data_IF_996842847083
#
_entry.id   IF_996842847083
#
_cell.length_a   1.000
_cell.length_b   1.000
_cell.length_c   1.000
_cell.angle_alpha   90.00
_cell.angle_beta   90.00
_cell.angle_gamma   90.00
#
_symmetry.space_group_name_H-M   'P 1'
#
loop_
_entity.id
_entity.type
_entity.pdbx_description
1 polymer ?
#
# COMPACT_ATOMS: atom_id res chain seq x y z
N UNK A 1 -3.51 -19.61 -10.38
CA UNK A 1 -3.69 -20.26 -9.49
C UNK A 1 -4.32 -19.20 -8.62
N UNK A 2 -5.65 -19.14 -8.01
CA UNK A 2 -6.07 -18.32 -7.06
C UNK A 2 -5.35 -18.23 -5.80
N UNK A 3 -4.87 -16.86 -5.84
CA UNK A 3 -3.91 -16.47 -4.85
C UNK A 3 -4.84 -16.49 -3.56
N UNK A 4 -4.19 -17.12 -2.32
CA UNK A 4 -4.76 -17.18 -1.32
C UNK A 4 -4.86 -15.92 -0.04
N UNK A 5 -3.93 -14.96 -1.19
CA UNK A 5 -4.32 -13.58 0.04
C UNK A 5 -4.88 -12.25 -1.24
N UNK A 6 -5.49 -11.35 -0.34
CA UNK A 6 -4.93 -10.18 -1.22
C UNK A 6 -3.98 -8.97 -1.58
N UNK A 7 -3.36 -8.45 -2.25
CA UNK A 7 -2.35 -7.29 -2.26
C UNK A 7 -2.98 -5.93 -2.18
N UNK A 8 -2.72 -5.55 -0.71
CA UNK A 8 -3.10 -3.96 -1.16
C UNK A 8 -1.79 -3.57 -1.17
N UNK A 9 -1.94 -1.58 -1.89
CA UNK A 9 -1.04 -1.54 -2.27
C UNK A 9 -1.46 0.32 -1.28
N UNK A 10 -0.43 0.99 -1.23
CA UNK A 10 -0.43 2.01 -0.50
C UNK A 10 0.71 2.40 -0.38
N UNK A 11 0.36 4.05 -0.36
CA UNK A 11 1.80 5.00 0.00
C UNK A 11 1.29 6.26 0.38
N UNK A 12 2.10 6.75 1.30
CA UNK A 12 2.30 8.41 2.07
C UNK A 12 3.12 9.21 1.79
N UNK A 13 2.94 10.65 1.55
CA UNK A 13 4.04 11.59 1.37
C UNK A 13 3.77 12.47 2.05
N UNK A 14 4.96 13.24 2.45
CA UNK A 14 4.79 14.65 2.58
C UNK A 14 5.94 15.36 1.80
N UNK A 15 5.70 16.63 1.56
CA UNK A 15 7.05 17.74 0.62
C UNK A 15 7.97 17.97 1.79
N UNK A 16 8.60 18.49 1.29
CA UNK A 16 10.16 18.70 1.82
C UNK A 16 9.37 20.38 2.72
N UNK A 17 9.65 20.57 3.67
CA UNK A 17 9.08 22.08 4.21
C UNK A 17 9.49 23.58 3.43
N UNK A 18 8.07 24.10 3.26
CA UNK A 18 8.08 25.14 2.47
C UNK A 18 7.50 24.82 0.73
N UNK A 19 7.88 23.70 0.15
CA UNK A 19 7.46 23.33 -1.35
C UNK A 19 6.08 22.97 -1.05
N UNK A 20 5.25 22.79 -2.90
CA UNK A 20 3.70 22.36 -2.81
C UNK A 20 4.26 21.52 -3.40
N UNK A 21 4.99 21.12 -3.88
CA UNK A 21 5.05 19.47 -5.02
C UNK A 21 6.28 18.76 -4.23
N UNK A 22 5.64 17.16 -3.68
CA UNK A 22 6.67 16.57 -3.54
C UNK A 22 7.83 16.18 -4.58
N UNK A 23 8.86 15.70 -4.21
CA UNK A 23 9.83 15.33 -5.24
C UNK A 23 10.02 14.37 -5.71
N UNK A 24 9.81 13.20 -4.61
CA UNK A 24 9.32 11.92 -4.91
C UNK A 24 7.88 11.38 -5.72
N UNK A 25 8.34 10.55 -6.22
CA UNK A 25 6.94 9.81 -7.06
C UNK A 25 6.82 8.52 -6.65
N UNK A 26 5.54 7.78 -6.26
CA UNK A 26 5.21 6.99 -6.32
C UNK A 26 4.06 6.01 -7.47
N UNK A 27 4.47 5.03 -8.07
CA UNK A 27 3.66 4.87 -8.83
C UNK A 27 2.97 3.15 -8.85
N UNK A 28 1.83 2.62 -8.54
CA UNK A 28 1.62 1.11 -8.72
C UNK A 28 0.56 1.11 -9.41
N UNK A 29 0.63 -0.41 -10.30
CA UNK A 29 -0.40 -0.77 -11.52
C UNK A 29 -0.63 -2.08 -11.43
N UNK A 30 -1.51 -2.37 -11.62
CA UNK A 30 -2.15 -3.65 -11.24
C UNK A 30 -2.71 -4.41 -12.73
N UNK A 31 -1.90 -5.47 -13.49
CA UNK A 31 -1.71 -5.65 -14.94
C UNK A 31 -3.15 -6.92 -14.41
N UNK A 32 -4.49 -6.78 -14.85
CA UNK A 32 -5.67 -7.75 -14.89
C UNK A 32 -4.96 -9.03 -15.60
N UNK A 33 -4.37 -8.96 -17.18
CA UNK A 33 -4.32 -9.75 -17.84
C UNK A 33 -2.99 -10.89 -17.38
N UNK A 34 -2.18 -10.53 -16.41
CA UNK A 34 -1.23 -11.14 -16.21
C UNK A 34 -1.72 -11.47 -14.54
N UNK A 35 -2.37 -10.66 -13.72
CA UNK A 35 -2.12 -10.70 -12.35
C UNK A 35 -1.35 -10.15 -12.07
N UNK A 36 -0.69 -9.32 -12.13
CA UNK A 36 0.56 -8.95 -11.67
C UNK A 36 0.62 -7.84 -10.98
N UNK A 37 1.48 -7.49 -9.86
CA UNK A 37 1.52 -6.17 -9.46
C UNK A 37 2.83 -5.39 -9.70
N UNK A 38 2.95 -4.10 -9.91
CA UNK A 38 4.14 -3.49 -10.09
C UNK A 38 4.18 -2.24 -9.02
N UNK A 39 4.94 -1.87 -8.26
CA UNK A 39 4.82 -0.77 -7.44
C UNK A 39 6.28 -0.27 -7.16
N UNK A 40 6.45 1.14 -7.53
CA UNK A 40 7.46 1.80 -7.53
C UNK A 40 7.51 3.24 -6.89
N UNK A 41 8.37 3.59 -6.24
CA UNK A 41 9.10 4.62 -5.43
C UNK A 41 10.19 5.22 -6.18
N UNK A 42 10.17 6.17 -6.51
CA UNK A 42 11.29 6.81 -6.95
C UNK A 42 11.88 8.28 -6.34
N UNK A 43 12.77 8.53 -5.70
CA UNK A 43 12.94 9.90 -4.92
C UNK A 43 14.03 10.86 -6.36
N UNK A 44 13.87 12.04 -6.14
CA UNK A 44 14.10 12.86 -7.40
C UNK A 44 15.41 13.81 -6.86
N UNK A 45 16.62 14.18 -7.18
CA UNK A 45 17.08 14.84 -6.58
C UNK A 45 16.92 16.04 -6.47
N UNK A 46 17.27 16.69 -5.14
CA UNK A 46 16.58 17.83 -4.71
C UNK A 46 15.12 18.11 -3.75
N UNK A 47 14.43 19.00 -4.25
CA UNK A 47 13.04 18.85 -4.04
C UNK A 47 12.31 20.16 -4.59
N UNK A 48 10.90 20.16 -4.72
CA UNK A 48 10.26 20.31 -5.65
C UNK A 48 10.16 20.09 -7.11
N UNK A 49 9.15 21.01 -7.96
CA UNK A 49 8.96 20.69 -9.58
C UNK A 49 10.41 20.09 -9.99
N UNK A 50 11.55 20.51 -9.91
CA UNK A 50 12.52 19.77 -10.92
C UNK A 50 12.81 18.29 -10.14
N UNK A 51 12.74 17.63 -8.66
CA UNK A 51 12.86 16.92 -8.27
C UNK A 51 11.62 15.78 -8.76
N UNK A 52 10.36 15.84 -8.89
CA UNK A 52 9.52 15.93 -9.31
C UNK A 52 9.56 14.92 -10.53
N UNK A 53 9.72 16.05 -11.66
CA UNK A 53 9.56 15.80 -12.85
C UNK A 53 10.44 14.34 -13.05
N UNK A 54 11.94 14.92 -12.22
CA UNK A 54 12.93 13.20 -12.79
C UNK A 54 12.57 12.32 -11.93
N UNK A 55 11.92 12.36 -10.72
CA UNK A 55 10.89 11.10 -10.28
C UNK A 55 10.47 10.48 -10.93
N UNK A 56 9.07 11.12 -11.28
CA UNK A 56 8.04 11.15 -12.28
C UNK A 56 8.46 10.37 -14.25
N UNK A 57 9.59 10.81 -14.04
CA UNK A 57 10.27 10.13 -15.51
C UNK A 57 10.92 8.75 -15.34
N UNK A 58 11.54 8.68 -13.96
CA UNK A 58 12.17 7.75 -13.48
C UNK A 58 11.15 6.22 -13.00
N UNK A 59 10.13 7.02 -12.66
CA UNK A 59 8.94 5.86 -11.86
C UNK A 59 8.72 5.20 -13.24
N UNK A 60 7.85 6.02 -14.32
CA UNK A 60 7.56 6.20 -15.62
C UNK A 60 8.11 4.95 -16.20
N UNK A 61 8.92 5.00 -16.00
CA UNK A 61 10.31 4.52 -17.46
C UNK A 61 10.60 2.91 -16.29
N UNK A 62 10.61 3.02 -14.88
CA UNK A 62 10.73 1.76 -14.41
C UNK A 62 9.57 1.06 -14.76
N UNK A 63 8.06 1.26 -14.10
CA UNK A 63 6.53 0.81 -14.23
C UNK A 63 6.74 0.12 -16.09
N UNK A 64 6.90 1.30 -16.61
CA UNK A 64 7.11 0.44 -18.24
C UNK A 64 7.30 -0.54 -18.58
N UNK A 65 9.19 -0.50 -17.84
CA UNK A 65 10.10 -1.17 -18.78
C UNK A 65 10.24 -2.90 -18.07
N UNK A 66 9.82 -2.90 -16.66
CA UNK A 66 9.31 -3.69 -15.77
C UNK A 66 7.93 -4.58 -16.35
N UNK A 67 6.95 -4.18 -16.71
CA UNK A 67 5.79 -4.44 -17.26
C UNK A 67 6.13 -5.32 -18.51
N UNK A 68 7.18 -5.27 -19.36
CA UNK A 68 7.72 -5.60 -20.57
C UNK A 68 8.52 -6.86 -20.86
N UNK A 69 8.51 -7.58 -19.04
CA UNK A 69 9.05 -8.47 -18.72
C UNK A 69 10.62 -8.38 -19.16
N UNK A 70 11.19 -7.05 -19.13
CA UNK A 70 12.85 -7.48 -19.27
C UNK A 70 13.06 -7.94 -18.33
N UNK A 71 14.41 -8.55 -18.77
CA UNK A 71 15.68 -8.59 -17.44
C UNK A 71 15.72 -7.57 -16.31
N UNK A 72 15.91 -7.86 -15.03
CA UNK A 72 16.25 -6.72 -14.26
C UNK A 72 17.44 -5.74 -14.35
N UNK A 73 18.58 -6.58 -15.12
CA UNK A 73 19.99 -6.49 -15.55
C UNK A 73 19.57 -5.04 -16.50
N UNK A 74 19.00 -5.17 -17.45
CA UNK A 74 18.46 -4.76 -18.51
C UNK A 74 17.73 -3.42 -18.40
N UNK A 75 17.09 -3.71 -17.50
CA UNK A 75 16.03 -2.35 -16.98
C UNK A 75 16.55 -1.65 -16.31
N UNK A 76 17.72 -1.82 -15.57
CA UNK A 76 18.27 -0.85 -14.57
C UNK A 76 19.62 -0.30 -15.70
N UNK A 77 19.98 -0.95 -16.81
CA UNK A 77 21.06 -0.29 -17.66
C UNK A 77 20.00 0.80 -18.40
N UNK A 78 18.68 0.33 -18.75
CA UNK A 78 17.82 1.21 -19.90
C UNK A 78 17.93 2.77 -18.69
N UNK A 79 16.97 2.35 -17.84
CA UNK A 79 16.92 3.43 -16.95
C UNK A 79 17.94 4.78 -16.71
N UNK A 80 18.86 3.79 -16.05
CA UNK A 80 20.21 4.48 -15.62
C UNK A 80 20.90 5.48 -16.82
N UNK A 81 21.01 4.44 -17.85
CA UNK A 81 21.35 5.36 -19.57
C UNK A 81 20.32 6.48 -19.57
N UNK A 82 19.12 6.26 -19.55
CA UNK A 82 18.38 7.31 -19.98
C UNK A 82 18.09 8.64 -19.05
N UNK A 83 18.38 8.34 -17.75
CA UNK A 83 18.39 9.18 -16.63
C UNK A 83 19.77 10.94 -17.02
N UNK A 84 19.36 11.69 -17.19
CA UNK A 84 19.96 12.26 -16.65
C UNK A 84 21.50 12.43 -15.94
N UNK A 85 22.58 13.06 -16.02
CA UNK A 85 23.62 12.48 -14.90
C UNK A 85 24.16 14.11 -14.25
N UNK A 86 24.15 14.14 -13.36
CA UNK A 86 24.38 15.48 -12.86
C UNK A 86 25.71 15.50 -13.12
N UNK A 87 26.47 16.63 -13.72
CA UNK A 87 27.99 16.51 -14.15
C UNK A 87 28.68 17.43 -12.48
N UNK A 88 28.53 17.46 -11.94
CA UNK A 88 29.16 18.27 -10.85
C UNK A 88 28.91 17.08 -9.75
N UNK A 89 28.16 15.92 -9.27
CA UNK A 89 28.06 15.38 -8.28
C UNK A 89 28.42 13.46 -9.32
N UNK A 90 28.05 13.30 -10.81
CA UNK A 90 28.34 12.09 -11.33
C UNK A 90 27.22 11.10 -10.85
N UNK A 91 26.53 11.72 -10.49
CA UNK A 91 25.20 10.68 -9.55
C UNK A 91 24.22 10.74 -10.25
N UNK A 92 23.28 9.43 -10.84
CA UNK A 92 21.65 9.54 -10.94
C UNK A 92 21.22 11.03 -10.69
N UNK A 93 20.14 11.84 -11.08
CA UNK A 93 19.49 12.43 -10.90
C UNK A 93 18.13 12.04 -9.86
N UNK A 94 18.43 10.79 -9.90
CA UNK A 94 16.94 9.69 -9.00
C UNK A 94 17.44 8.58 -8.65
N UNK A 95 16.46 8.15 -7.49
CA UNK A 95 17.01 7.09 -7.01
C UNK A 95 15.32 5.83 -7.39
N UNK A 96 15.77 4.96 -7.11
CA UNK A 96 14.87 4.06 -6.98
C UNK A 96 14.44 2.89 -6.65
N UNK A 97 13.30 2.33 -6.13
CA UNK A 97 12.87 1.05 -5.75
C UNK A 97 11.15 0.22 -6.26
N UNK A 98 12.13 -0.87 -7.17
CA UNK A 98 10.64 -1.64 -7.86
C UNK A 98 10.44 -2.77 -7.10
N UNK A 99 9.15 -3.25 -6.95
CA UNK A 99 8.78 -4.28 -6.48
C UNK A 99 7.65 -4.64 -7.49
N UNK A 100 8.03 -5.87 -8.41
CA UNK A 100 7.23 -6.52 -8.86
C UNK A 100 7.14 -7.98 -8.56
N UNK A 101 5.54 -8.02 -8.44
CA UNK A 101 4.84 -9.30 -7.45
C UNK A 101 4.10 -9.80 -9.23
N UNK A 102 4.42 -11.16 -9.59
CA UNK A 102 4.44 -11.99 -10.51
C UNK A 102 3.00 -12.73 -10.27
N UNK A 103 2.26 -13.13 -11.04
CA UNK A 103 1.41 -14.30 -11.00
C UNK A 103 1.53 -15.77 -10.67
N UNK A 104 2.84 -16.07 -10.62
CA UNK A 104 3.69 -16.95 -9.43
C UNK A 104 3.20 -16.96 -8.11
N UNK A 105 2.94 -15.31 -7.86
CA UNK A 105 3.21 -14.94 -6.33
C UNK A 105 4.47 -14.41 -5.99
N UNK A 106 5.73 -15.15 -7.07
CA UNK A 106 6.70 -14.43 -6.51
C UNK A 106 6.97 -13.19 -6.85
N UNK A 107 8.02 -12.36 -5.51
CA UNK A 107 8.35 -10.87 -5.44
C UNK A 107 9.54 -10.95 -5.45
N UNK A 108 9.87 -10.03 -6.91
CA UNK A 108 11.10 -9.31 -6.93
C UNK A 108 11.27 -8.00 -6.46
N UNK A 109 12.32 -7.71 -5.65
CA UNK A 109 12.74 -6.02 -5.77
C UNK A 109 14.28 -5.87 -6.31
N UNK A 110 13.83 -4.67 -6.92
CA UNK A 110 15.37 -3.62 -7.40
C UNK A 110 15.36 -2.30 -6.72
N UNK A 111 16.44 -2.14 -6.19
CA UNK A 111 16.40 -1.10 -5.62
C UNK A 111 18.12 -0.70 -6.08
N UNK A 112 18.08 0.88 -6.21
CA UNK A 112 19.10 1.86 -6.83
C UNK A 112 19.13 2.72 -5.66
N UNK A 113 20.14 3.00 -4.87
CA UNK A 113 20.77 4.20 -4.23
C UNK A 113 19.54 4.61 -3.18
N UNK A 114 17.95 4.10 -2.73
CA UNK A 114 17.07 4.18 -1.84
C UNK A 114 17.71 3.32 -1.00
N UNK A 115 16.93 3.57 0.55
CA UNK A 115 16.72 3.02 1.70
C UNK A 115 16.78 1.34 1.73
N UNK A 116 17.59 0.26 2.10
CA UNK A 116 17.02 -0.75 1.93
C UNK A 116 15.60 -1.14 2.28
N UNK A 117 14.75 -1.32 1.23
CA UNK A 117 13.55 -1.87 1.89
C UNK A 117 13.19 -3.14 3.05
N UNK A 118 12.33 -3.14 4.06
CA UNK A 118 11.86 -3.83 5.18
C UNK A 118 11.01 -4.96 4.37
N UNK A 119 10.67 -5.77 5.29
CA UNK A 119 9.92 -7.01 4.86
C UNK A 119 9.98 -7.40 6.01
N UNK A 120 8.59 -7.74 6.55
CA UNK A 120 8.18 -7.92 7.73
C UNK A 120 7.00 -9.54 7.49
N UNK A 121 7.66 -10.63 7.79
CA UNK A 121 6.73 -11.55 7.85
C UNK A 121 5.68 -12.21 9.29
N UNK A 122 4.77 -11.31 9.16
CA UNK A 122 3.89 -11.49 9.93
C UNK A 122 4.05 -10.34 11.06
N UNK A 123 4.70 -10.39 12.16
CA UNK A 123 4.99 -9.20 13.30
C UNK A 123 7.04 -9.23 13.36
N UNK A 124 7.42 -10.20 12.43
CA UNK A 124 9.12 -10.19 12.94
C UNK A 124 9.87 -9.75 11.02
N UNK A 125 10.56 -9.68 11.53
CA UNK A 125 11.82 -9.36 10.41
C UNK A 125 12.21 -10.53 9.69
N UNK A 126 12.11 -10.62 7.82
CA UNK A 126 12.65 -11.58 7.35
C UNK A 126 13.32 -10.53 6.42
N UNK A 127 14.74 -11.49 6.04
CA UNK A 127 15.79 -10.71 5.47
C UNK A 127 15.65 -11.82 4.46
N UNK A 128 15.23 -11.10 2.69
CA UNK A 128 15.63 -12.19 1.91
C UNK A 128 17.28 -12.07 1.38
N UNK A 129 17.18 -12.93 0.35
CA UNK A 129 18.89 -13.17 0.09
C UNK A 129 19.21 -12.16 -1.35
N UNK A 130 19.87 -10.69 -0.72
CA UNK A 130 20.15 -9.98 -1.49
C UNK A 130 21.25 -10.26 -2.63
N UNK A 131 21.18 -9.97 -4.00
CA UNK A 131 22.02 -10.03 -4.45
C UNK A 131 22.51 -8.48 -5.40
N UNK A 132 23.64 -8.06 -5.39
CA UNK A 132 24.67 -7.36 -6.71
C UNK A 132 24.96 -7.11 -7.88
N UNK A 133 24.25 -6.09 -8.50
CA UNK A 133 24.16 -6.29 -10.01
C UNK A 133 25.10 -5.00 -10.58
N UNK A 134 26.14 -5.26 -10.79
CA UNK A 134 27.18 -4.20 -11.13
C UNK A 134 27.03 -3.87 -12.81
N UNK A 135 26.67 -2.68 -13.14
CA UNK A 135 26.34 -1.83 -14.21
C UNK A 135 27.71 -2.15 -15.07
N UNK A 136 27.65 -2.82 -16.19
CA UNK A 136 28.87 -3.38 -16.90
C UNK A 136 29.36 -2.50 -18.02
N UNK A 137 27.90 -1.68 -18.46
CA UNK A 137 28.48 -0.40 -19.43
C UNK A 137 27.75 0.60 -19.60
N UNK A 138 27.78 1.36 -19.87
CA UNK A 138 27.68 3.06 -20.43
C UNK A 138 28.25 4.19 -19.50
N UNK A 139 27.71 5.40 -19.28
CA UNK A 139 27.91 6.31 -18.13
C UNK A 139 27.91 5.78 -16.51
N UNK A 140 27.30 4.81 -16.65
CA UNK A 140 26.63 4.35 -15.16
C UNK A 140 27.51 3.12 -14.76
N UNK A 141 28.86 2.50 -15.65
CA UNK A 141 29.71 1.45 -15.32
C UNK A 141 29.97 1.12 -14.17
N UNK A 142 30.36 0.30 -12.99
CA UNK A 142 30.50 0.23 -12.02
C UNK A 142 29.34 0.40 -10.65
N UNK A 143 28.09 1.20 -10.94
CA UNK A 143 27.38 1.41 -9.89
C UNK A 143 26.40 0.49 -9.90
N UNK A 144 25.97 -0.21 -8.27
CA UNK A 144 25.44 -1.07 -8.00
C UNK A 144 24.31 -1.40 -7.73
N UNK A 145 23.37 -1.97 -8.18
CA UNK A 145 22.47 -2.36 -7.75
C UNK A 145 21.55 -3.54 -6.68
N UNK A 146 20.75 -3.25 -5.89
CA UNK A 146 20.33 -5.01 -5.17
C UNK A 146 19.16 -5.16 -5.55
N UNK A 147 19.33 -6.35 -5.58
CA UNK A 147 18.11 -6.93 -6.51
C UNK A 147 18.11 -8.25 -5.30
N UNK A 148 16.39 -9.06 -5.11
CA UNK A 148 16.18 -10.24 -4.13
C UNK A 148 14.86 -11.02 -5.17
N UNK A 149 14.66 -11.97 -4.80
CA UNK A 149 13.57 -12.62 -5.03
C UNK A 149 12.81 -13.59 -4.11
N UNK A 150 11.65 -13.47 -4.08
CA UNK A 150 11.21 -14.48 -2.24
C UNK A 150 9.52 -15.38 -3.03
N UNK A 151 9.21 -15.87 -2.16
CA UNK A 151 7.66 -16.10 -2.21
C UNK A 151 7.53 -15.56 -0.46
N UNK A 152 6.30 -14.39 -0.61
CA UNK A 152 5.78 -13.86 -0.06
C UNK A 152 4.87 -14.96 0.91
N UNK A 153 4.40 -15.10 2.17
CA UNK A 153 3.58 -15.36 2.73
C UNK A 153 2.54 -14.61 3.16
N UNK A 154 1.28 -15.20 3.35
CA UNK A 154 0.06 -14.29 3.72
C UNK A 154 0.28 -13.66 5.19
N UNK A 155 0.09 -12.17 6.20
CA UNK A 155 0.20 -11.25 6.49
C UNK A 155 1.77 -10.62 5.94
N UNK A 156 2.70 -11.17 5.03
CA UNK A 156 3.57 -10.42 4.93
C UNK A 156 3.68 -9.11 4.57
N UNK A 157 4.43 -8.23 4.99
CA UNK A 157 4.36 -6.79 4.27
C UNK A 157 5.96 -6.19 3.93
N UNK A 158 5.57 -5.76 2.90
CA UNK A 158 7.05 -4.80 1.82
C UNK A 158 6.72 -3.93 2.01
N UNK A 159 8.05 -2.78 2.61
CA UNK A 159 7.83 -1.58 3.07
C UNK A 159 9.42 -1.05 3.09
N UNK A 160 9.00 -0.25 1.92
CA UNK A 160 10.03 0.68 1.28
C UNK A 160 9.89 2.35 1.23
N UNK A 161 10.93 2.91 1.25
CA UNK A 161 10.70 4.56 1.43
C UNK A 161 11.76 5.55 0.67
N UNK A 162 11.90 6.59 0.82
CA UNK A 162 12.95 7.33 0.26
C UNK A 162 13.76 7.54 0.99
N UNK A 163 14.85 8.50 1.23
CA UNK A 163 16.17 8.78 2.34
C UNK A 163 15.61 9.88 3.45
N UNK A 164 14.13 10.65 2.81
CA UNK A 164 13.89 11.62 3.70
C UNK A 164 13.17 10.84 4.88
N UNK A 165 12.70 9.45 4.96
CA UNK A 165 12.22 8.63 6.22
C UNK A 165 13.21 8.33 6.85
N UNK A 166 14.69 8.12 6.17
CA UNK A 166 15.71 7.21 6.83
C UNK A 166 16.67 8.35 7.60
N UNK A 167 16.52 9.43 6.63
CA UNK A 167 17.07 10.76 7.58
C UNK A 167 16.51 11.70 8.32
N UNK A 168 15.42 11.39 8.78
CA UNK A 168 14.85 12.45 9.38
C UNK A 168 15.02 12.42 10.95
N UNK A 169 15.33 13.38 11.49
CA UNK A 169 15.78 13.68 12.59
C UNK A 169 17.20 14.20 12.39
N UNK A 170 18.04 13.37 11.24
CA UNK A 170 19.49 13.65 11.31
C UNK A 170 20.11 15.06 12.08
N UNK A 171 21.16 14.82 12.61
CA UNK A 171 21.78 15.97 13.48
C UNK A 171 20.78 16.08 14.68
N UNK A 172 20.21 15.61 15.76
CA UNK A 172 19.71 15.78 16.45
C UNK A 172 20.28 14.38 17.53
N UNK A 173 20.17 15.08 18.79
CA UNK A 173 20.96 14.31 19.79
C UNK A 173 19.97 12.85 19.93
N UNK A 174 18.93 12.74 19.53
CA UNK A 174 18.53 11.11 19.67
C UNK A 174 18.60 10.48 18.21
N UNK A 175 18.84 11.46 17.16
CA UNK A 175 19.09 10.69 15.52
C UNK A 175 20.17 11.43 14.97
N UNK A 176 21.41 11.10 15.76
CA UNK A 176 22.83 11.90 15.11
C UNK A 176 22.75 11.68 13.47
N UNK A 177 22.71 10.18 13.07
CA UNK A 177 22.68 9.91 11.86
C UNK A 177 20.95 9.72 11.04
N UNK A 178 20.04 10.28 11.52
CA UNK A 178 19.38 10.00 11.22
C UNK A 178 18.59 8.94 11.65
N UNK A 179 16.92 8.36 11.67
CA UNK A 179 16.12 7.27 12.03
C UNK A 179 16.58 6.00 11.76
N UNK A 180 17.08 6.08 10.77
CA UNK A 180 17.79 4.97 10.45
C UNK A 180 16.30 3.58 10.21
N UNK A 181 17.44 2.89 9.16
CA UNK A 181 16.54 1.31 8.95
C UNK A 181 15.72 0.35 9.69
N UNK A 182 16.96 0.10 10.44
CA UNK A 182 16.72 -1.02 12.01
C UNK A 182 15.70 -0.42 12.78
N UNK A 183 15.78 0.77 13.55
CA UNK A 183 14.75 1.75 13.81
C UNK A 183 13.17 1.78 13.49
N UNK A 184 13.38 2.17 11.96
CA UNK A 184 12.31 2.14 11.16
C UNK A 184 11.42 0.57 11.14
N UNK A 185 12.40 -0.42 11.00
CA UNK A 185 11.66 -1.87 11.65
C UNK A 185 11.28 -2.18 12.21
N UNK A 186 12.12 -1.77 13.64
CA UNK A 186 11.93 -1.93 14.55
C UNK A 186 9.94 -1.25 15.39
N UNK A 187 10.00 -0.05 14.79
CA UNK A 187 9.14 0.82 14.43
C UNK A 187 7.61 0.09 13.82
N UNK A 188 7.51 -0.50 12.96
CA UNK A 188 6.80 -0.84 11.92
C UNK A 188 6.38 -2.17 12.58
N UNK A 189 7.30 -3.08 12.75
CA UNK A 189 6.82 -3.82 13.70
C UNK A 189 6.40 -3.93 14.95
N UNK A 190 6.34 -3.08 15.84
CA UNK A 190 5.69 -2.60 17.25
C UNK A 190 4.40 -2.31 16.58
N UNK A 191 3.85 -1.45 15.50
CA UNK A 191 2.56 -1.00 14.84
C UNK A 191 2.04 -2.09 14.54
N UNK A 192 2.73 -3.08 14.04
CA UNK A 192 1.74 -4.47 13.74
C UNK A 192 1.37 -5.48 14.72
N UNK A 193 2.54 -5.43 15.54
CA UNK A 193 2.10 -5.97 16.76
C UNK A 193 1.12 -5.45 17.64
N UNK A 194 0.85 -4.39 17.88
CA UNK A 194 -0.50 -3.68 18.34
C UNK A 194 -1.87 -4.11 17.35
N UNK A 195 -1.57 -3.77 16.11
CA UNK A 195 -2.72 -4.29 15.30
C UNK A 195 -2.57 -5.08 14.58
N UNK A 196 -2.30 -6.31 14.23
CA UNK A 196 -2.14 -6.88 13.28
C UNK A 196 -2.85 -6.98 11.90
N UNK A 197 -4.14 -6.09 12.15
CA UNK A 197 -5.01 -6.26 10.57
C UNK A 197 -4.79 -4.53 10.10
N UNK A 198 -3.33 -3.89 10.77
CA UNK A 198 -3.10 -2.32 10.50
C UNK A 198 -3.03 -2.34 8.83
N UNK A 199 -3.58 -1.45 8.05
CA UNK A 199 -3.66 -1.63 6.43
C UNK A 199 -2.52 -1.05 6.23
N UNK A 200 -2.28 -1.37 4.36
CA UNK A 200 -0.90 -0.45 4.11
C UNK A 200 -0.95 0.90 4.16
N UNK A 201 -2.16 1.84 3.94
CA UNK A 201 -2.49 3.06 3.93
C UNK A 201 -1.93 3.71 5.72
N UNK A 202 -2.46 2.68 6.49
CA UNK A 202 -2.44 3.58 8.17
C UNK A 202 -0.65 3.10 8.69
N UNK A 203 -0.36 2.50 8.02
CA UNK A 203 1.13 1.87 8.54
C UNK A 203 1.75 2.93 7.63
N UNK A 204 2.09 3.20 6.13
CA UNK A 204 2.79 3.92 5.68
C UNK A 204 2.43 5.13 6.24
N UNK A 205 1.22 5.66 6.46
CA UNK A 205 1.02 7.12 7.35
C UNK A 205 1.79 7.32 8.71
N UNK A 206 1.51 6.04 9.07
CA UNK A 206 2.34 6.28 10.54
C UNK A 206 3.75 6.44 10.84
N UNK A 207 4.51 5.56 9.83
CA UNK A 207 6.01 5.66 9.35
C UNK A 207 6.05 7.48 8.87
N UNK A 208 5.29 7.90 8.05
CA UNK A 208 5.35 9.41 7.30
C UNK A 208 5.33 10.20 8.80
N UNK A 209 4.23 10.13 9.35
CA UNK A 209 4.05 10.74 10.83
C UNK A 209 5.03 11.23 11.63
N UNK A 210 5.60 10.08 11.22
CA UNK A 210 6.81 9.61 12.77
C UNK A 210 7.83 10.75 12.26
N UNK A 211 8.33 10.13 11.08
CA UNK A 211 9.30 10.48 9.97
C UNK A 211 9.23 12.31 10.52
N UNK A 212 8.25 12.70 10.25
CA UNK A 212 8.02 14.47 10.14
C UNK A 212 8.10 15.17 11.51
N UNK A 213 7.67 13.95 12.43
CA UNK A 213 8.05 14.40 13.90
C UNK A 213 9.16 14.36 14.73
N UNK A 214 9.99 13.61 14.09
CA UNK A 214 11.37 13.22 14.03
C UNK A 214 12.17 14.86 13.74
N UNK A 215 11.79 15.18 11.91
CA UNK A 215 12.56 16.40 11.80
C UNK A 215 11.17 17.99 12.68
N UNK A 216 11.29 17.68 13.47
CA UNK A 216 10.25 18.84 14.73
C UNK A 216 9.06 19.04 13.53
N UNK A 217 8.68 18.50 12.62
CA UNK A 217 7.46 19.33 12.06
C UNK A 217 7.61 20.27 10.57
N UNK A 218 9.00 19.71 10.34
CA UNK A 218 9.83 20.63 9.40
C UNK A 218 10.64 19.62 8.75
N UNK A 219 9.78 19.52 7.64
CA UNK A 219 10.26 17.81 7.08
C UNK A 219 11.90 18.53 6.20
N UNK A 220 12.64 18.47 6.55
CA UNK A 220 14.13 18.46 5.66
C UNK A 220 14.27 18.19 4.35
N UNK A 221 13.10 17.09 3.81
CA UNK A 221 13.27 16.38 3.06
C UNK A 221 11.97 15.83 2.03
N UNK A 222 11.65 15.75 1.10
CA UNK A 222 10.76 14.62 0.84
C UNK A 222 10.32 13.84 1.49
N UNK A 223 9.31 13.37 2.40
CA UNK A 223 8.82 11.74 2.97
C UNK A 223 8.44 11.13 2.56
N UNK A 224 8.75 9.89 1.70
CA UNK A 224 7.85 9.36 1.15
C UNK A 224 7.95 7.33 1.71
N UNK A 225 6.92 7.13 2.07
CA UNK A 225 7.00 5.77 2.81
C UNK A 225 5.54 5.04 1.58
N UNK A 226 6.09 3.20 1.18
CA UNK A 226 4.82 2.75 0.39
C UNK A 226 4.85 1.47 1.16
N UNK A 227 4.45 0.94 1.72
CA UNK A 227 3.58 -0.62 1.90
C UNK A 227 2.92 -1.50 1.03
N UNK A 228 3.58 -2.52 0.88
CA UNK A 228 2.89 -3.59 0.08
C UNK A 228 1.93 -4.66 1.33
N UNK A 229 0.91 -5.28 0.99
CA UNK A 229 1.02 -6.10 2.46
C UNK A 229 -0.45 -7.41 2.01
N UNK A 230 -0.07 -8.28 2.23
CA UNK A 230 -0.44 -9.41 1.45
C UNK A 230 -1.47 -10.22 2.80
N UNK A 231 -2.43 -9.69 2.18
CA UNK A 231 -3.75 -10.06 3.52
C UNK A 231 -4.56 -11.02 3.24
N UNK A 232 -5.10 -11.30 4.02
CA UNK A 232 -6.22 -12.12 4.07
C UNK A 232 -7.82 -11.31 2.98
N UNK A 233 -8.27 -12.04 1.99
CA UNK A 233 -9.03 -10.89 1.40
C UNK A 233 -10.27 -10.57 2.10
N UNK A 234 -10.48 -9.46 1.94
CA UNK A 234 -11.55 -9.15 3.05
C UNK A 234 -13.08 -9.10 2.04
N UNK A 235 -14.14 -10.14 2.33
CA UNK A 235 -15.29 -10.23 1.87
C UNK A 235 -16.41 -9.58 1.83
N UNK A 236 -17.31 -8.82 1.13
CA UNK A 236 -18.57 -8.02 1.57
C UNK A 236 -19.75 -8.90 0.50
N UNK A 237 -20.79 -9.35 1.34
CA UNK A 237 -22.16 -9.32 1.14
C UNK A 237 -23.09 -8.27 0.98
N UNK A 238 -23.37 -7.44 -0.11
CA UNK A 238 -24.38 -6.09 -0.21
C UNK A 238 -25.39 -6.94 -0.73
N UNK A 239 -26.31 -7.34 0.23
CA UNK A 239 -27.91 -7.66 -0.21
C UNK A 239 -28.68 -5.97 -0.38
N UNK A 240 -29.70 -6.20 -1.15
CA UNK A 240 -30.76 -4.81 -1.43
C UNK A 240 -31.73 -5.57 -2.61
N UNK A 241 -32.69 -5.35 -2.21
CA UNK A 241 -33.76 -5.36 -2.57
C UNK A 241 -34.07 -7.14 -2.17
N UNK A 242 -35.90 -7.19 -2.20
CA UNK A 242 -36.15 -8.58 -1.74
C UNK A 242 -36.16 -9.57 -2.90
N UNK A 243 -36.51 -10.91 -2.55
CA UNK A 243 -36.39 -11.54 -4.03
C UNK A 243 -37.57 -10.99 -4.78
N UNK A 244 -37.94 -11.60 -5.91
CA UNK A 244 -39.10 -11.54 -6.86
C UNK A 244 -40.13 -12.31 -6.41
N UNK A 245 -39.94 -13.76 -5.59
CA UNK A 245 -40.43 -14.74 -5.55
C UNK A 245 -40.35 -15.11 -4.41
N UNK A 246 -41.61 -15.05 -3.36
CA UNK A 246 -41.43 -15.09 -1.94
C UNK A 246 -41.12 -16.26 -1.15
N UNK A 247 -41.31 -17.49 -1.73
CA UNK A 247 -40.70 -18.78 -1.44
C UNK A 247 -39.03 -18.73 -1.76
N UNK A 248 -38.61 -17.73 -2.23
CA UNK A 248 -36.82 -17.23 -2.06
C UNK A 248 -36.38 -16.89 -0.60
N UNK A 249 -36.90 -16.05 -0.18
CA UNK A 249 -37.37 -15.23 1.08
C UNK A 249 -36.00 -16.02 2.30
N UNK A 250 -36.05 -17.85 2.11
CA UNK A 250 -35.73 -18.29 2.74
C UNK A 250 -34.14 -18.55 2.51
N UNK A 251 -33.95 -18.59 0.98
CA UNK A 251 -32.42 -19.04 0.49
C UNK A 251 -31.90 -17.48 0.50
N UNK A 252 -32.72 -16.38 0.39
CA UNK A 252 -31.66 -15.34 0.74
C UNK A 252 -31.08 -15.77 2.02
N UNK A 253 -32.15 -15.50 3.09
CA UNK A 253 -31.56 -15.58 4.29
C UNK A 253 -30.68 -16.60 4.77
N UNK A 254 -30.96 -17.78 3.98
CA UNK A 254 -29.47 -18.71 4.21
C UNK A 254 -28.06 -18.19 3.67
N UNK A 255 -28.08 -17.49 2.51
CA UNK A 255 -27.16 -16.53 1.83
C UNK A 255 -26.58 -16.00 2.54
N UNK A 256 -27.28 -15.22 3.44
CA UNK A 256 -26.78 -14.27 4.37
C UNK A 256 -25.98 -14.57 5.57
N UNK A 257 -26.80 -15.66 6.30
CA UNK A 257 -26.10 -16.41 7.57
C UNK A 257 -24.85 -17.19 7.29
N UNK A 258 -25.08 -17.37 5.77
CA UNK A 258 -23.78 -18.68 5.65
C UNK A 258 -22.59 -18.13 5.22
N UNK A 259 -22.90 -16.90 4.85
CA UNK A 259 -21.78 -15.75 4.12
C UNK A 259 -20.57 -15.73 5.32
N UNK A 260 -19.22 -15.75 4.48
CA UNK A 260 -18.33 -16.01 5.58
C UNK A 260 -17.59 -14.42 4.93
N UNK A 261 -17.70 -13.09 5.86
CA UNK A 261 -17.51 -11.96 5.14
C UNK A 261 -18.63 -11.10 5.98
N UNK A 262 -18.11 -9.62 6.19
CA UNK A 262 -18.82 -8.81 6.22
C UNK A 262 -20.50 -8.87 5.72
N UNK A 263 -20.88 -8.58 5.72
CA UNK A 263 -22.85 -8.31 5.29
C UNK A 263 -23.16 -6.86 5.48
N UNK A 264 -23.68 -6.44 4.39
CA UNK A 264 -24.99 -5.12 4.42
C UNK A 264 -25.66 -5.75 4.31
N UNK A 265 -26.92 -5.27 4.84
CA UNK A 265 -28.29 -5.27 4.01
C UNK A 265 -28.75 -4.06 4.02
N UNK A 266 -29.07 -3.83 2.60
CA UNK A 266 -29.63 -2.14 2.43
C UNK A 266 -31.18 -2.73 2.19
N UNK A 267 -32.20 -1.59 2.71
CA UNK A 267 -33.29 -1.77 2.60
C UNK A 267 -33.93 -2.27 2.85
N UNK A 268 -35.22 -1.78 4.40
CA UNK A 268 -35.94 -2.14 5.36
C UNK A 268 -36.64 -3.41 5.19
N UNK A 269 -37.29 -3.47 4.15
CA UNK A 269 -38.32 -5.28 3.38
C UNK A 269 -37.13 -6.26 3.25
N UNK A 270 -35.82 -5.82 3.16
CA UNK A 270 -34.86 -6.91 2.14
C UNK A 270 -34.41 -7.27 4.14
N UNK A 271 -34.11 -6.31 5.00
CA UNK A 271 -34.08 -6.89 6.24
C UNK A 271 -34.54 -7.38 7.30
N UNK A 272 -36.06 -7.11 7.07
CA UNK A 272 -37.51 -7.91 7.19
C UNK A 272 -37.55 -8.94 7.09
N UNK A 273 -37.11 -9.70 5.94
CA UNK A 273 -37.17 -10.92 5.58
C UNK A 273 -36.28 -11.66 6.18
N UNK A 274 -34.73 -11.18 5.60
CA UNK A 274 -33.71 -11.74 6.81
C UNK A 274 -33.92 -11.95 8.13
N UNK A 275 -34.41 -10.66 9.18
CA UNK A 275 -34.79 -10.96 10.61
C UNK A 275 -35.93 -12.13 10.63
N UNK A 276 -36.80 -12.22 9.81
CA UNK A 276 -38.12 -13.25 9.81
C UNK A 276 -37.74 -14.43 9.45
N UNK A 277 -36.88 -14.89 8.61
CA UNK A 277 -36.44 -16.31 7.91
C UNK A 277 -35.17 -16.77 8.92
N UNK A 278 -34.75 -15.41 9.86
CA UNK A 278 -33.46 -16.21 10.75
C UNK A 278 -33.89 -16.25 12.29
N UNK A 279 -35.33 -15.85 12.43
CA UNK A 279 -35.67 -15.62 13.78
C UNK A 279 -34.67 -14.77 14.60
N UNK A 280 -34.75 -13.31 14.21
CA UNK A 280 -33.93 -12.91 14.18
C UNK A 280 -34.49 -11.61 14.85
N UNK A 281 -34.25 -10.29 15.93
CA UNK A 281 -35.04 -9.21 16.13
C UNK A 281 -33.84 -7.91 15.45
N UNK A 282 -34.20 -7.14 15.20
CA UNK A 282 -33.58 -6.44 14.60
C UNK A 282 -33.45 -4.75 15.50
N UNK A 283 -32.64 -4.28 15.78
CA UNK A 283 -32.24 -3.69 16.84
C UNK A 283 -31.59 -2.33 16.29
N UNK A 284 -32.96 -1.50 16.34
CA UNK A 284 -32.60 0.03 15.77
C UNK A 284 -31.46 1.14 16.16
N UNK A 285 -30.23 1.38 16.12
CA UNK A 285 -29.57 2.41 16.95
C UNK A 285 -30.12 3.88 16.40
N UNK A 286 -31.05 4.51 17.13
CA UNK A 286 -31.12 5.87 17.21
C UNK A 286 -30.44 7.35 17.28
N UNK A 287 -29.27 6.64 17.07
CA UNK A 287 -28.23 7.91 17.20
C UNK A 287 -27.43 7.88 15.62
N UNK A 288 -27.68 9.04 15.16
CA UNK A 288 -27.33 9.86 13.86
C UNK A 288 -25.58 10.40 14.19
N UNK A 289 -24.60 9.32 13.79
CA UNK A 289 -23.40 10.02 13.42
C UNK A 289 -23.16 11.04 12.73
N UNK A 290 -23.97 11.04 11.64
CA UNK A 290 -24.46 12.21 10.51
C UNK A 290 -25.68 12.29 9.94
N UNK A 291 -26.14 13.06 10.19
CA UNK A 291 -27.37 13.46 9.73
C UNK A 291 -27.74 13.17 8.31
N UNK A 292 -26.51 13.65 7.44
CA UNK A 292 -27.22 13.12 6.27
C UNK A 292 -27.53 11.58 5.70
N UNK A 293 -26.77 10.54 6.97
CA UNK A 293 -26.82 9.25 6.67
C UNK A 293 -27.89 8.78 7.53
N UNK A 294 -28.76 7.81 6.67
CA UNK A 294 -29.51 6.80 7.51
C UNK A 294 -29.52 6.47 8.86
N UNK A 295 -30.40 6.16 9.82
CA UNK A 295 -29.82 5.28 11.11
C UNK A 295 -29.14 3.60 11.19
N UNK A 296 -28.27 3.25 10.85
CA UNK A 296 -27.76 1.81 11.42
C UNK A 296 -28.76 0.80 12.46
N UNK A 297 -29.27 0.04 11.77
CA UNK A 297 -29.91 -1.05 12.91
C UNK A 297 -29.21 -2.02 12.97
N UNK A 298 -29.09 -2.79 13.78
CA UNK A 298 -28.32 -4.54 13.85
C UNK A 298 -29.06 -5.77 13.58
N UNK A 299 -29.13 -6.80 13.50
CA UNK A 299 -29.39 -7.84 12.98
C UNK A 299 -28.60 -8.81 14.05
N UNK A 300 -29.22 -9.37 15.77
CA UNK A 300 -28.02 -9.86 16.52
C UNK A 300 -27.51 -11.26 15.48
N UNK A 301 -26.08 -11.53 16.03
CA UNK A 301 -24.88 -12.15 14.70
C UNK A 301 -24.72 -12.48 13.31
N UNK A 302 -25.24 -10.87 13.04
CA UNK A 302 -24.73 -10.72 11.81
C UNK A 302 -24.92 -9.13 11.82
N UNK A 303 -23.18 -8.98 11.27
CA UNK A 303 -22.68 -8.09 11.02
C UNK A 303 -23.73 -6.65 10.76
N UNK A 304 -23.19 -5.12 11.25
CA UNK A 304 -23.91 -4.06 10.84
C UNK A 304 -24.63 -4.02 9.95
N UNK A 305 -26.02 -3.87 10.07
CA UNK A 305 -26.91 -3.81 8.79
C UNK A 305 -27.28 -2.02 8.68
N UNK A 306 -26.70 -1.57 7.55
CA UNK A 306 -27.02 -0.20 7.28
C UNK A 306 -28.37 -0.45 6.75
N UNK A 307 -29.40 0.44 6.91
CA UNK A 307 -30.95 0.86 6.95
C UNK A 307 -30.69 2.18 5.63
N UNK A 308 -30.48 1.67 4.58
CA UNK A 308 -30.76 3.06 3.48
C UNK A 308 -32.07 2.72 3.13
N UNK A 309 -33.16 3.35 4.01
CA UNK A 309 -33.88 4.19 3.30
C UNK A 309 -34.23 5.17 2.31
N UNK A 310 -33.36 4.62 0.90
CA UNK A 310 -33.96 5.25 -0.16
C UNK A 310 -35.25 5.91 -0.29
N UNK A 311 -35.61 7.10 0.31
CA UNK A 311 -37.09 8.08 -0.01
C UNK A 311 -37.06 8.09 -1.52
N UNK A 312 -37.55 7.64 -2.35
CA UNK A 312 -38.16 8.10 -3.62
C UNK A 312 -38.24 9.43 -3.57
N UNK A 313 -37.83 10.48 -3.88
CA UNK A 313 -38.35 12.11 -3.93
C UNK A 313 -39.47 12.03 -5.30
N UNK A 314 -40.39 11.84 -5.35
CA UNK A 314 -41.90 12.41 -6.12
C UNK A 314 -41.15 13.65 -6.54
#
# INVERSE_FOLDING_TARGET
MYRDFYIEVNSQQRNHDGERICGDVFLNKYIKEEDRVIAVLSDGMGHGVKANVLATLTATMALNFTREHKEVDRIAEIIMNTLPVCSERMISYSTFTIVDIESSGSVKILEYDNPSTIVLRGTEMFEPEWKQVVLQKGKNAGKVLKTCTFMPSKEDRIIFFSDGVAQSGMGSEAFPFGWGRDDIASYASALVKGDTSISALNLSGKIVTMAHKNDAYKAKDDISCATIYFREPRKLLLSTGPPYEKEKDRDLAAKVRDYRGKVIISGGTTADIVARELNKTIIDELIFEDPELPPESFIEGIDPVSYTHLRAHE
#
